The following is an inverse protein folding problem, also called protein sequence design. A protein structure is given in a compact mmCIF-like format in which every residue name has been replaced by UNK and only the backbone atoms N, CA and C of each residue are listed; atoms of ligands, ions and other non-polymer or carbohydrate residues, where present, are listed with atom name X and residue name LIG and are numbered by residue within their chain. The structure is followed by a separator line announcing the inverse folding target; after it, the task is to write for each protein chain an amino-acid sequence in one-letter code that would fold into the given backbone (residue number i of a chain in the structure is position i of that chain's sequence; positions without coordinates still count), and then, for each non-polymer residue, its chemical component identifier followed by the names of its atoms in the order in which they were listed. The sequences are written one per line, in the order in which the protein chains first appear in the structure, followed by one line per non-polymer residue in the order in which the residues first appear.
data_IF_334675839095
#
_entry.id   IF_334675839095
#
_cell.length_a   1.000
_cell.length_b   1.000
_cell.length_c   1.000
_cell.angle_alpha   90.00
_cell.angle_beta   90.00
_cell.angle_gamma   90.00
#
_symmetry.space_group_name_H-M   'P 1'
#
loop_
_entity.id
_entity.type
_entity.pdbx_description
1 polymer ?
#
# COMPACT_ATOMS: atom_id res chain seq x y z
N UNK A 1 -8.42 12.28 -0.93
CA UNK A 1 -7.14 12.48 -1.08
C UNK A 1 -7.06 13.16 -2.27
N UNK A 2 -6.23 13.88 -2.66
CA UNK A 2 -5.72 15.32 -3.72
C UNK A 2 -6.03 14.40 -4.70
N UNK A 3 -5.99 14.10 -5.87
CA UNK A 3 -5.65 14.15 -7.36
C UNK A 3 -4.54 14.14 -7.48
N UNK A 4 -3.72 13.23 -8.02
CA UNK A 4 -2.42 13.43 -8.36
C UNK A 4 -2.84 14.70 -9.96
N UNK A 5 -3.55 14.75 -10.41
CA UNK A 5 -4.07 15.87 -11.42
C UNK A 5 -4.47 17.62 -10.85
N UNK A 6 -4.87 17.30 -9.87
CA UNK A 6 -4.94 19.02 -8.74
C UNK A 6 -3.27 19.32 -8.75
N UNK A 7 -2.47 18.51 -8.73
CA UNK A 7 -1.23 19.05 -7.70
C UNK A 7 -0.29 19.25 -9.38
N UNK A 8 -1.17 18.77 -10.55
CA UNK A 8 -0.27 19.01 -11.45
C UNK A 8 -0.67 20.35 -12.23
N UNK A 9 -1.69 21.30 -11.85
CA UNK A 9 -2.17 22.38 -12.35
C UNK A 9 -2.75 22.26 -13.87
N UNK A 10 -2.91 23.19 -14.05
CA UNK A 10 -4.09 23.59 -15.30
C UNK A 10 -2.89 23.29 -16.61
N UNK A 11 -3.58 22.54 -17.69
CA UNK A 11 -3.06 21.80 -19.23
C UNK A 11 -2.62 23.67 -19.50
N UNK A 12 -1.49 23.69 -20.42
CA UNK A 12 -1.44 24.94 -21.23
C UNK A 12 -2.56 25.72 -22.26
N UNK A 13 -3.26 24.45 -22.95
CA UNK A 13 -4.01 24.64 -23.10
C UNK A 13 -5.81 25.58 -22.37
N UNK A 14 -5.32 25.54 -21.24
CA UNK A 14 -6.42 26.01 -20.74
C UNK A 14 -6.53 27.34 -20.12
N UNK A 15 -6.47 28.35 -20.80
CA UNK A 15 -6.25 29.44 -20.84
C UNK A 15 -7.81 30.46 -20.06
N UNK A 16 -8.80 30.27 -20.95
CA UNK A 16 -10.49 30.42 -20.65
C UNK A 16 -10.47 29.66 -19.50
N UNK A 17 -12.21 30.72 -19.18
CA UNK A 17 -12.84 29.49 -18.62
C UNK A 17 -13.66 28.09 -18.97
N UNK A 18 -14.30 28.60 -20.33
CA UNK A 18 -14.70 27.28 -21.05
C UNK A 18 -13.64 26.25 -21.19
N UNK A 19 -12.38 26.74 -22.31
CA UNK A 19 -11.42 25.93 -21.77
C UNK A 19 -11.53 24.43 -20.74
N UNK A 20 -11.36 25.83 -19.61
CA UNK A 20 -11.60 24.97 -18.15
C UNK A 20 -12.30 23.98 -17.81
N UNK A 21 -13.70 24.37 -17.94
CA UNK A 21 -14.96 23.67 -17.43
C UNK A 21 -14.80 22.57 -18.93
N UNK A 22 -14.28 22.40 -20.11
CA UNK A 22 -14.07 21.54 -21.01
C UNK A 22 -13.05 20.43 -20.38
N UNK A 23 -12.37 20.94 -19.69
CA UNK A 23 -11.19 20.42 -19.36
C UNK A 23 -11.87 19.43 -18.48
N UNK A 24 -12.50 20.08 -17.15
CA UNK A 24 -13.21 19.16 -15.93
C UNK A 24 -14.25 17.76 -16.63
N UNK A 25 -15.27 18.94 -17.33
CA UNK A 25 -16.14 17.60 -17.81
C UNK A 25 -15.20 16.42 -18.35
N UNK A 26 -14.25 16.57 -19.39
CA UNK A 26 -13.57 15.47 -20.22
C UNK A 26 -12.34 14.46 -18.97
N UNK A 27 -12.19 15.45 -17.96
CA UNK A 27 -12.10 14.30 -16.66
C UNK A 27 -12.67 13.25 -15.66
N UNK A 28 -13.86 13.82 -15.76
CA UNK A 28 -14.94 13.57 -14.79
C UNK A 28 -15.36 12.27 -16.16
N UNK A 29 -15.99 12.51 -17.15
CA UNK A 29 -16.27 11.64 -18.06
C UNK A 29 -15.14 10.37 -18.79
N UNK A 30 -13.69 11.13 -18.72
CA UNK A 30 -12.81 9.70 -18.97
C UNK A 30 -12.31 8.64 -17.70
N UNK A 31 -11.93 9.71 -16.37
CA UNK A 31 -11.56 8.59 -15.22
C UNK A 31 -13.00 8.47 -14.17
N UNK A 32 -13.54 9.01 -14.23
CA UNK A 32 -14.55 9.35 -13.13
C UNK A 32 -14.60 10.48 -12.17
N UNK A 33 -13.73 11.41 -12.03
CA UNK A 33 -12.72 11.55 -10.77
C UNK A 33 -13.14 12.93 -11.33
N UNK A 34 -13.79 13.67 -9.95
CA UNK A 34 -14.31 15.55 -9.91
C UNK A 34 -13.22 15.96 -9.45
N UNK A 35 -12.74 17.11 -10.40
CA UNK A 35 -11.80 17.97 -9.69
C UNK A 35 -12.29 19.12 -9.29
N UNK A 36 -11.67 19.67 -8.02
CA UNK A 36 -11.93 21.01 -7.39
C UNK A 36 -11.24 22.53 -8.64
N UNK A 37 -11.73 22.83 -9.18
CA UNK A 37 -11.07 24.02 -9.64
C UNK A 37 -10.16 24.92 -8.76
N UNK A 38 -10.56 25.09 -7.80
CA UNK A 38 -9.87 26.09 -6.52
C UNK A 38 -8.65 24.85 -6.07
N UNK A 39 -8.33 23.41 -6.29
CA UNK A 39 -7.07 23.18 -6.00
C UNK A 39 -6.07 23.15 -6.57
N UNK A 40 -6.80 23.24 -8.02
CA UNK A 40 -5.49 22.84 -8.98
C UNK A 40 -4.72 23.73 -8.90
N UNK A 41 -3.70 23.60 -8.65
CA UNK A 41 -2.34 24.34 -8.46
C UNK A 41 -1.22 23.59 -8.75
N UNK A 42 0.06 23.89 -9.35
CA UNK A 42 0.90 23.37 -9.36
C UNK A 42 1.89 22.69 -7.89
N UNK A 43 1.67 22.00 -7.60
CA UNK A 43 2.54 21.55 -6.59
C UNK A 43 3.34 19.94 -6.17
N UNK A 44 4.84 20.64 -6.48
CA UNK A 44 5.80 19.28 -7.03
C UNK A 44 5.67 18.52 -5.78
N UNK A 45 5.83 19.14 -4.49
CA UNK A 45 5.47 18.12 -3.15
C UNK A 45 4.21 17.19 -2.89
N UNK A 46 2.54 17.61 -3.00
CA UNK A 46 1.54 17.01 -3.34
C UNK A 46 1.90 15.64 -4.38
N UNK A 47 2.19 16.56 -5.90
CA UNK A 47 2.44 15.15 -6.74
C UNK A 47 3.26 14.14 -6.38
N UNK A 48 4.70 14.43 -5.93
CA UNK A 48 5.39 13.63 -5.57
C UNK A 48 4.48 12.23 -4.52
N UNK A 49 4.28 12.64 -3.39
CA UNK A 49 3.82 12.16 -2.19
C UNK A 49 2.44 11.24 -3.19
N UNK A 50 1.53 11.86 -3.76
CA UNK A 50 0.62 10.99 -4.20
C UNK A 50 0.94 9.74 -5.11
N UNK A 51 2.13 10.76 -6.53
CA UNK A 51 2.95 8.98 -6.93
C UNK A 51 3.15 8.36 -5.84
N UNK A 52 4.25 8.58 -4.93
CA UNK A 52 4.83 7.39 -3.94
C UNK A 52 3.60 6.43 -3.52
N UNK A 53 2.50 6.84 -3.29
CA UNK A 53 1.67 5.95 -2.66
C UNK A 53 0.77 5.29 -3.58
N UNK A 54 0.55 5.74 -4.79
CA UNK A 54 -0.07 4.58 -5.90
C UNK A 54 1.20 4.01 -5.99
N UNK A 55 2.43 4.48 -6.03
CA UNK A 55 3.58 3.23 -6.88
C UNK A 55 3.76 2.09 -5.45
N UNK A 56 3.53 2.76 -4.03
CA UNK A 56 3.32 1.93 -3.00
C UNK A 56 2.33 1.13 -2.81
N UNK A 57 1.07 1.62 -3.21
CA UNK A 57 -0.32 0.86 -3.40
C UNK A 57 -0.40 -0.47 -4.24
N UNK A 58 0.01 -0.38 -5.56
CA UNK A 58 0.34 -1.30 -6.82
C UNK A 58 1.25 -1.98 -6.35
N UNK A 59 2.65 -1.72 -5.68
CA UNK A 59 3.61 -2.29 -4.94
C UNK A 59 3.05 -3.51 -3.98
N UNK A 60 2.38 -2.60 -2.57
CA UNK A 60 1.66 -4.03 -2.02
C UNK A 60 0.60 -4.59 -2.44
N UNK A 61 -0.41 -4.11 -3.16
CA UNK A 61 -1.48 -5.00 -4.29
C UNK A 61 -0.37 -6.57 -5.08
N UNK A 62 0.35 -5.99 -5.81
CA UNK A 62 1.24 -7.00 -7.06
C UNK A 62 2.23 -8.10 -5.35
N UNK A 63 2.29 -7.67 -4.20
CA UNK A 63 2.82 -8.96 -2.97
C UNK A 63 2.42 -9.62 -3.07
N UNK A 64 3.56 -11.11 -3.20
CA UNK A 64 2.90 -12.19 -2.84
C UNK A 64 2.85 -12.89 -1.46
N UNK A 65 1.40 -13.19 -1.25
CA UNK A 65 1.02 -13.94 0.13
C UNK A 65 2.30 -14.53 0.84
N UNK A 66 2.96 -15.03 0.25
CA UNK A 66 3.40 -16.28 0.99
C UNK A 66 5.01 -15.87 1.12
N UNK A 67 5.18 -14.62 1.06
CA UNK A 67 6.71 -14.30 1.42
C UNK A 67 7.58 -14.68 2.32
N UNK A 68 9.15 -15.14 2.42
CA UNK A 68 9.86 -15.91 3.35
C UNK A 68 10.16 -14.71 4.21
N UNK A 69 9.86 -15.03 5.62
CA UNK A 69 10.23 -13.67 6.71
C UNK A 69 11.75 -14.01 7.54
N UNK A 70 12.28 -13.14 7.91
CA UNK A 70 13.36 -13.25 8.52
C UNK A 70 12.99 -12.29 9.94
N UNK A 71 13.22 -13.13 10.77
CA UNK A 71 13.12 -13.29 12.40
C UNK A 71 13.99 -13.04 13.15
N UNK A 72 14.44 -12.42 14.09
CA UNK A 72 15.69 -11.95 14.87
C UNK A 72 15.26 -12.52 16.26
N UNK A 73 15.85 -13.44 17.36
CA UNK A 73 15.70 -13.62 18.38
C UNK A 73 16.85 -13.06 18.80
N UNK A 74 16.32 -12.55 20.31
CA UNK A 74 17.77 -12.28 21.35
C UNK A 74 17.36 -13.82 22.50
N UNK A 75 16.12 -13.88 22.65
CA UNK A 75 15.90 -14.62 23.53
C UNK A 75 15.71 -15.70 22.82
N UNK A 76 16.47 -17.11 23.71
CA UNK A 76 16.86 -18.56 22.80
C UNK A 76 14.67 -19.26 22.95
N UNK A 77 13.97 -18.93 23.81
CA UNK A 77 12.79 -19.45 24.44
C UNK A 77 11.80 -19.19 23.51
N UNK A 78 11.84 -17.72 22.61
CA UNK A 78 11.14 -17.21 21.25
C UNK A 78 11.77 -18.21 20.05
N UNK A 79 12.84 -18.36 20.06
CA UNK A 79 13.77 -19.67 18.81
C UNK A 79 13.05 -20.54 18.83
N UNK A 80 12.89 -21.43 20.61
CA UNK A 80 12.83 -22.57 20.40
C UNK A 80 11.10 -22.98 20.09
N UNK A 81 10.21 -22.04 20.75
CA UNK A 81 9.06 -22.07 20.35
C UNK A 81 8.68 -21.77 18.48
N UNK A 82 9.33 -21.23 18.11
CA UNK A 82 9.16 -21.15 16.64
C UNK A 82 9.99 -22.67 16.03
N UNK A 83 10.81 -22.93 16.33
CA UNK A 83 11.28 -23.85 15.73
C UNK A 83 10.31 -25.20 16.08
N UNK A 84 9.94 -25.21 17.14
CA UNK A 84 8.97 -26.60 17.10
C UNK A 84 8.14 -26.58 16.98
N UNK A 85 7.48 -25.29 16.41
CA UNK A 85 5.62 -24.96 15.97
C UNK A 85 6.18 -26.00 14.67
N UNK A 86 5.36 -27.13 14.01
CA UNK A 86 4.99 -27.97 13.14
C UNK A 86 4.86 -27.34 11.81
N UNK A 87 4.08 -26.04 12.38
CA UNK A 87 3.05 -25.05 10.97
C UNK A 87 4.21 -24.36 10.17
N UNK A 88 5.43 -24.20 10.81
CA UNK A 88 6.38 -23.43 10.62
C UNK A 88 7.87 -24.10 9.51
N UNK A 89 7.86 -23.84 8.38
CA UNK A 89 8.92 -24.60 7.29
C UNK A 89 10.07 -23.47 7.45
N UNK A 90 11.11 -23.76 8.45
CA UNK A 90 11.96 -23.16 8.16
C UNK A 90 13.71 -23.84 7.49
N UNK A 91 13.75 -22.55 6.77
CA UNK A 91 14.99 -22.96 5.59
C UNK A 91 16.32 -22.64 5.97
N UNK A 92 16.83 -21.53 6.82
CA UNK A 92 17.94 -21.49 7.10
C UNK A 92 17.88 -20.52 8.51
N UNK A 93 18.70 -21.12 9.28
CA UNK A 93 19.25 -20.66 10.77
C UNK A 93 20.95 -20.05 10.69
N UNK A 94 20.85 -19.08 11.49
CA UNK A 94 22.36 -18.20 10.88
C UNK A 94 22.40 -17.70 12.78
N UNK A 95 23.48 -17.71 13.70
CA UNK A 95 24.12 -17.30 14.58
C UNK A 95 25.03 -16.13 14.30
N UNK A 96 24.82 -15.23 14.93
CA UNK A 96 25.29 -13.72 14.90
C UNK A 96 25.75 -13.45 16.04
N UNK A 97 26.88 -13.60 16.31
CA UNK A 97 27.22 -13.29 17.81
C UNK A 97 26.64 -13.13 19.35
N UNK A 98 25.56 -12.54 19.20
CA UNK A 98 24.54 -13.11 20.57
C UNK A 98 22.92 -13.38 20.16
N UNK A 99 22.89 -13.24 18.88
CA UNK A 99 21.36 -13.21 18.12
C UNK A 99 21.36 -14.56 17.29
N UNK A 100 20.34 -14.73 17.36
CA UNK A 100 19.96 -16.30 16.40
C UNK A 100 19.00 -15.29 15.39
N UNK A 101 19.10 -16.08 13.72
CA UNK A 101 18.72 -15.35 12.64
C UNK A 101 17.75 -16.27 12.07
N UNK A 102 16.37 -16.35 12.08
CA UNK A 102 15.72 -17.67 11.19
C UNK A 102 15.77 -16.63 10.05
N UNK A 103 15.88 -16.95 8.75
CA UNK A 103 15.54 -16.11 7.47
C UNK A 103 14.13 -16.38 6.78
N UNK A 104 13.92 -17.54 7.12
CA UNK A 104 13.18 -18.12 5.99
C UNK A 104 12.23 -19.24 7.02
N UNK A 105 10.91 -18.35 7.34
CA UNK A 105 9.91 -18.90 8.43
C UNK A 105 8.59 -19.12 7.16
N UNK A 106 7.97 -20.31 6.57
CA UNK A 106 6.90 -20.60 5.70
C UNK A 106 5.85 -20.85 6.86
N UNK A 107 4.83 -19.99 7.13
CA UNK A 107 3.42 -21.06 8.11
C UNK A 107 2.85 -21.80 6.79
N UNK A 108 2.67 -23.55 6.72
CA UNK A 108 1.99 -23.54 5.61
C UNK A 108 0.70 -22.86 6.09
N UNK A 109 -0.28 -22.28 5.06
CA UNK A 109 -1.77 -21.85 4.81
C UNK A 109 -2.28 -23.15 5.34
N UNK A 110 -2.21 -23.42 6.65
CA UNK A 110 -3.74 -24.23 7.56
C UNK A 110 -4.32 -23.03 6.90
N UNK A 111 -6.17 -23.12 6.85
CA UNK A 111 -6.95 -22.21 6.42
C UNK A 111 -7.06 -21.70 8.01
N UNK A 112 -6.75 -20.54 8.58
CA UNK A 112 -6.91 -19.86 9.72
C UNK A 112 -7.20 -18.29 9.08
N UNK A 113 -8.45 -17.85 8.50
CA UNK A 113 -9.15 -16.52 8.64
C UNK A 113 -8.88 -16.57 9.79
N UNK A 114 -8.04 -15.75 10.63
CA UNK A 114 -8.19 -15.18 11.88
C UNK A 114 -8.60 -13.45 11.52
N UNK A 115 -9.70 -13.37 11.81
CA UNK A 115 -10.42 -12.10 11.84
C UNK A 115 -9.92 -10.51 12.41
N UNK A 116 -9.16 -11.13 13.04
CA UNK A 116 -8.63 -10.35 14.54
C UNK A 116 -7.32 -9.66 14.05
N UNK A 117 -6.38 -10.47 13.19
CA UNK A 117 -4.80 -10.22 13.11
C UNK A 117 -4.87 -10.47 11.44
N UNK A 118 -5.60 -10.49 10.73
CA UNK A 118 -5.18 -11.17 9.45
C UNK A 118 -5.36 -10.40 8.49
N UNK A 119 -6.16 -9.05 8.24
CA UNK A 119 -6.80 -8.16 7.25
C UNK A 119 -4.98 -8.00 6.19
N UNK A 120 -4.25 -8.81 5.74
CA UNK A 120 -3.56 -8.61 4.54
C UNK A 120 -3.38 -6.83 3.99
N UNK A 121 -1.92 -6.38 4.30
CA UNK A 121 -2.10 -5.10 3.88
C UNK A 121 -2.80 -5.16 2.48
N UNK A 122 -2.81 -5.73 1.65
CA UNK A 122 -3.51 -5.45 0.72
C UNK A 122 -5.28 -5.22 0.88
N UNK A 123 -5.98 -5.79 1.54
CA UNK A 123 -7.53 -5.57 2.17
C UNK A 123 -7.35 -4.34 3.00
N UNK A 124 -6.40 -3.92 4.01
CA UNK A 124 -7.09 -1.96 4.57
C UNK A 124 -6.49 -1.20 3.45
N UNK A 125 -6.23 -1.47 2.15
CA UNK A 125 -5.88 -0.14 1.85
C UNK A 125 -6.98 -0.17 0.48
N UNK A 126 -7.54 -1.47 0.39
CA UNK A 126 -9.05 -1.59 -0.43
C UNK A 126 -10.07 -0.33 0.53
N UNK A 127 -10.52 -1.13 1.97
CA UNK A 127 -11.13 -0.81 2.68
C UNK A 127 -10.83 0.91 2.72
N UNK A 128 -9.31 1.59 3.03
CA UNK A 128 -9.49 2.72 3.10
C UNK A 128 -9.75 3.59 1.67
N UNK A 129 -9.92 3.44 0.66
CA UNK A 129 -10.21 3.35 -0.74
C UNK A 129 -11.48 3.60 -0.85
N UNK A 130 -12.48 2.43 -0.21
CA UNK A 130 -13.96 2.29 -0.20
C UNK A 130 -14.37 3.38 1.04
N UNK A 131 -14.40 3.49 2.18
CA UNK A 131 -14.42 4.60 3.32
C UNK A 131 -14.06 6.37 2.54
N UNK A 132 -13.48 6.17 1.66
CA UNK A 132 -13.54 7.93 1.37
C UNK A 132 -14.54 8.00 0.33
N UNK A 133 -15.20 7.24 -0.09
CA UNK A 133 -16.46 7.67 -1.70
C UNK A 133 -17.40 7.34 -0.99
N UNK A 134 -17.61 6.85 0.57
CA UNK A 134 -19.13 6.82 0.87
C UNK A 134 -18.89 7.71 2.14
N UNK A 135 -18.44 8.89 2.11
CA UNK A 135 -18.29 10.32 2.53
C UNK A 135 -17.96 11.58 1.87
N UNK A 136 -19.24 11.25 0.93
CA UNK A 136 -19.96 12.71 0.43
C UNK A 136 -20.90 12.63 0.07
#
# INVERSE_FOLDING_TARGET
MPPVREAKGWPDECKDEMSKKRYLNEVTMSEGIELDPLKIDRNSGRRALAKLMLNSFSGKYGQHNNMMKTIYFTDPKEYFQLVFDASNVIHSIKIIRQHLVLKEVLKEMAQEYNEEQGYTGCSKISAFCKMKATIE
#
